data_IF_139381947656
#
_entry.id   IF_139381947656
#
_cell.length_a   1.000
_cell.length_b   1.000
_cell.length_c   1.000
_cell.angle_alpha   90.00
_cell.angle_beta   90.00
_cell.angle_gamma   90.00
#
_symmetry.space_group_name_H-M   'P 1'
#
loop_
_entity.id
_entity.type
_entity.pdbx_description
1 polymer ?
#
# COMPACT_ATOMS: atom_id res chain seq x y z
N UNK A 1 -3.80 13.46 -1.55
CA UNK A 1 -3.43 12.76 -0.07
C UNK A 1 -2.46 11.90 0.14
N UNK A 2 -1.43 12.12 1.07
CA UNK A 2 -0.33 11.00 1.52
C UNK A 2 -1.52 9.52 1.38
N UNK A 3 -1.20 8.72 0.77
CA UNK A 3 -1.03 7.58 1.14
C UNK A 3 -0.92 6.47 2.59
N UNK A 4 -2.04 6.04 3.40
CA UNK A 4 -2.01 5.75 4.57
C UNK A 4 -2.33 3.99 4.79
N UNK A 5 -1.24 3.87 5.22
CA UNK A 5 -1.29 1.93 5.47
C UNK A 5 -2.35 2.07 7.03
N UNK A 6 -3.41 1.15 6.87
CA UNK A 6 -4.67 1.50 7.80
C UNK A 6 -4.07 0.19 8.65
N UNK A 7 -4.18 0.58 10.51
CA UNK A 7 -4.04 -0.22 11.37
C UNK A 7 -4.93 -1.11 10.88
N UNK A 8 -4.96 -2.38 11.18
CA UNK A 8 -5.18 -3.95 11.52
C UNK A 8 -5.78 -4.56 13.40
N UNK A 9 -6.59 -5.35 13.47
CA UNK A 9 -6.88 -5.93 14.80
C UNK A 9 -7.51 -7.22 14.23
N UNK A 10 -6.72 -8.43 13.78
CA UNK A 10 -8.09 -9.42 13.08
C UNK A 10 -8.61 -9.91 14.49
N UNK A 11 -9.39 -10.29 15.09
CA UNK A 11 -9.79 -11.57 15.96
C UNK A 11 -9.62 -12.72 15.79
N UNK A 12 -9.87 -13.25 14.71
CA UNK A 12 -9.74 -14.97 14.49
C UNK A 12 -8.62 -14.91 12.88
N UNK A 13 -8.08 -15.60 12.53
CA UNK A 13 -7.96 -16.16 11.04
C UNK A 13 -8.93 -16.07 10.09
N UNK A 14 -9.87 -16.31 9.69
CA UNK A 14 -10.39 -15.40 9.34
C UNK A 14 -10.22 -13.85 8.76
N UNK A 15 -10.53 -12.54 9.68
CA UNK A 15 -10.47 -11.73 9.90
C UNK A 15 -8.79 -11.66 9.49
N UNK A 16 -7.68 -12.18 9.64
CA UNK A 16 -6.37 -11.58 9.29
C UNK A 16 -6.55 -12.20 7.77
N UNK A 17 -6.84 -13.01 7.22
CA UNK A 17 -7.23 -12.60 5.70
C UNK A 17 -7.25 -11.90 4.69
N UNK A 18 -8.97 -11.37 5.55
CA UNK A 18 -9.49 -10.20 5.32
C UNK A 18 -8.42 -8.75 5.20
N UNK A 19 -7.74 -8.83 6.90
CA UNK A 19 -6.85 -7.83 7.09
C UNK A 19 -5.92 -7.53 6.16
N UNK A 20 -5.01 -8.81 5.62
CA UNK A 20 -4.15 -8.68 4.96
C UNK A 20 -4.37 -8.15 3.37
N UNK A 21 -5.56 -8.52 2.97
CA UNK A 21 -5.76 -8.18 1.34
C UNK A 21 -6.04 -6.47 1.60
N UNK A 22 -6.71 -6.35 2.66
CA UNK A 22 -6.68 -4.90 2.86
C UNK A 22 -5.36 -3.97 2.74
N UNK A 23 -4.60 -4.64 3.51
CA UNK A 23 -3.16 -4.00 3.81
C UNK A 23 -2.68 -4.07 2.66
N UNK A 24 -1.92 -5.44 1.83
CA UNK A 24 -1.89 -5.44 0.90
C UNK A 24 -2.38 -4.30 -0.63
N UNK A 25 -3.49 -3.87 -0.36
CA UNK A 25 -3.95 -3.02 -1.11
C UNK A 25 -3.54 -1.55 -0.83
N UNK A 26 -3.80 -1.42 0.18
CA UNK A 26 -3.41 -0.01 0.73
C UNK A 26 -1.46 0.07 0.15
N UNK A 27 -0.92 -0.73 0.57
CA UNK A 27 0.64 -0.81 -0.04
C UNK A 27 0.43 -0.93 -1.65
N UNK A 28 -0.30 -1.39 -1.92
CA UNK A 28 -0.09 -1.04 -3.43
C UNK A 28 -0.30 0.54 -4.06
N UNK A 29 -1.31 1.20 -3.09
CA UNK A 29 -1.47 2.14 -3.46
C UNK A 29 -0.56 3.20 -3.14
N UNK A 30 0.64 3.35 -1.87
CA UNK A 30 1.26 3.43 -1.92
C UNK A 30 2.50 3.36 -2.53
N UNK A 31 2.93 2.08 -3.21
CA UNK A 31 4.12 2.18 -3.85
C UNK A 31 3.90 2.59 -5.17
N UNK A 32 2.85 2.88 -5.50
CA UNK A 32 2.29 3.52 -6.92
C UNK A 32 3.01 4.98 -6.77
N UNK A 33 2.74 5.62 -5.53
CA UNK A 33 3.13 6.74 -5.79
C UNK A 33 4.73 7.45 -6.17
N UNK A 34 5.36 6.37 -5.30
CA UNK A 34 6.73 5.94 -5.18
C UNK A 34 7.61 5.35 -6.25
N UNK A 35 6.49 4.90 -7.03
CA UNK A 35 6.91 4.58 -8.83
C UNK A 35 6.96 5.45 -9.12
N UNK A 36 5.60 6.91 -9.47
CA UNK A 36 5.62 7.47 -10.05
C UNK A 36 7.25 8.52 -9.92
N UNK A 37 7.12 9.16 -8.92
CA UNK A 37 8.31 9.46 -8.43
C UNK A 37 10.05 9.16 -9.09
N UNK A 38 9.82 7.38 -9.14
CA UNK A 38 10.87 7.19 -9.61
C UNK A 38 10.92 7.07 -10.87
N UNK A 39 9.77 6.69 -11.81
CA UNK A 39 9.67 7.19 -12.95
C UNK A 39 9.94 8.85 -14.08
N UNK A 40 9.81 9.40 -13.30
CA UNK A 40 10.13 11.07 -13.30
C UNK A 40 11.21 10.88 -13.17
N UNK A 41 12.02 10.71 -12.12
CA UNK A 41 13.36 10.85 -11.66
C UNK A 41 14.22 10.34 -13.07
N UNK A 42 13.97 8.76 -13.35
CA UNK A 42 14.77 7.84 -14.71
C UNK A 42 14.88 8.85 -15.41
N UNK A 43 13.25 9.56 -16.49
CA UNK A 43 13.15 9.65 -17.36
C UNK A 43 13.53 11.75 -17.50
N UNK A 44 14.45 12.23 -16.39
CA UNK A 44 14.84 13.32 -16.45
C UNK A 44 16.40 12.80 -16.91
N UNK A 45 17.43 13.36 -17.63
CA UNK A 45 18.42 13.46 -17.97
C UNK A 45 19.31 14.05 -17.33
#
# INVERSE_FOLDING_TARGET
>A
MPCTLPATSPLNNGDQFTDQDRVETAWAECAGQVDMVFNHQQAAP
#
